data_IF_454012731587
#
_entry.id   IF_454012731587
#
_cell.length_a   1.000
_cell.length_b   1.000
_cell.length_c   1.000
_cell.angle_alpha   90.00
_cell.angle_beta   90.00
_cell.angle_gamma   90.00
#
_symmetry.space_group_name_H-M   'P 1'
#
loop_
_entity.id
_entity.type
_entity.pdbx_description
1 polymer ?
#
# COMPACT_ATOMS: atom_id res chain seq x y z
N UNK A 1 0.20 10.86 -2.58
CA UNK A 1 0.73 11.17 -4.25
C UNK A 1 0.02 12.15 -4.56
N UNK A 2 0.08 13.23 -5.14
CA UNK A 2 0.39 14.46 -5.74
C UNK A 2 1.82 14.73 -6.47
N UNK A 3 2.56 13.69 -7.09
CA UNK A 3 4.14 13.86 -7.83
C UNK A 3 3.15 13.93 -9.25
N UNK A 4 4.49 14.71 -9.66
CA UNK A 4 4.03 15.59 -10.96
C UNK A 4 5.50 14.31 -11.63
N UNK A 5 6.84 13.86 -11.40
CA UNK A 5 7.94 13.06 -11.55
C UNK A 5 7.26 11.72 -11.10
N UNK A 6 7.62 10.96 -12.01
CA UNK A 6 7.82 9.64 -12.02
C UNK A 6 8.39 9.13 -10.81
N UNK A 7 9.80 9.60 -10.60
CA UNK A 7 10.55 9.13 -10.17
C UNK A 7 10.32 9.70 -8.64
N UNK A 8 9.98 10.56 -8.12
CA UNK A 8 9.30 11.03 -7.16
C UNK A 8 8.47 10.13 -6.65
N UNK A 9 6.97 9.86 -7.30
CA UNK A 9 6.28 8.09 -7.62
C UNK A 9 6.62 7.18 -6.67
N UNK A 10 8.17 6.93 -7.50
CA UNK A 10 8.81 5.49 -7.06
C UNK A 10 8.90 6.09 -6.12
N UNK A 11 9.69 7.30 -5.26
CA UNK A 11 10.20 6.87 -3.71
C UNK A 11 9.41 7.19 -3.14
N UNK A 12 8.42 7.91 -3.48
CA UNK A 12 7.04 8.31 -2.27
C UNK A 12 6.34 6.41 -2.09
N UNK A 13 6.00 5.99 -3.00
CA UNK A 13 5.68 4.66 -3.12
C UNK A 13 6.60 3.24 -2.27
N UNK A 14 7.85 3.48 -2.61
CA UNK A 14 9.11 2.82 -2.03
C UNK A 14 9.14 3.17 -0.46
N UNK A 15 9.52 4.48 0.19
CA UNK A 15 8.90 4.51 1.32
C UNK A 15 7.40 4.20 2.00
N UNK A 16 6.53 4.12 1.52
CA UNK A 16 5.18 3.13 1.69
C UNK A 16 5.46 2.75 1.68
N UNK A 17 6.15 1.15 1.12
CA UNK A 17 6.22 0.11 0.95
C UNK A 17 7.31 -0.20 2.21
N UNK A 18 8.03 0.57 2.78
CA UNK A 18 8.68 0.16 3.79
C UNK A 18 8.04 0.51 5.13
N UNK A 19 7.44 1.43 5.31
CA UNK A 19 6.33 2.01 6.69
C UNK A 19 5.35 0.76 6.66
N UNK A 20 4.76 0.37 5.20
CA UNK A 20 3.73 -0.60 5.60
C UNK A 20 4.64 -2.01 6.01
N UNK A 21 5.95 -2.45 5.20
CA UNK A 21 6.58 -4.05 6.20
C UNK A 21 6.67 -3.51 7.73
N UNK A 22 7.18 -2.64 8.18
CA UNK A 22 7.74 -1.98 9.22
C UNK A 22 6.41 -2.45 10.16
N UNK A 23 5.15 -2.22 9.76
CA UNK A 23 3.96 -1.75 10.24
C UNK A 23 3.56 -3.19 10.46
N UNK A 24 3.47 -4.02 9.42
CA UNK A 24 3.66 -5.78 9.25
C UNK A 24 4.21 -6.64 10.68
N UNK A 25 5.53 -5.92 10.82
CA UNK A 25 6.17 -6.40 11.93
C UNK A 25 6.07 -6.19 13.34
N UNK A 26 5.19 -5.05 13.29
CA UNK A 26 5.12 -4.33 14.98
C UNK A 26 3.84 -5.49 15.14
N UNK A 27 3.19 -6.18 14.25
CA UNK A 27 2.06 -7.16 14.61
C UNK A 27 1.51 -7.08 15.56
N UNK A 28 -0.35 -6.93 15.31
CA UNK A 28 -1.28 -6.35 16.31
C UNK A 28 -0.95 -8.28 17.26
N UNK A 29 -1.28 -8.15 18.28
CA UNK A 29 -1.49 -8.96 18.79
C UNK A 29 -3.12 -9.04 19.49
N UNK A 30 -3.22 -10.65 19.34
CA UNK A 30 -4.64 -11.17 19.66
C UNK A 30 -5.73 -11.81 18.54
N UNK A 31 -6.60 -11.25 18.44
CA UNK A 31 -7.65 -12.28 17.47
C UNK A 31 -7.78 -11.63 15.93
N UNK A 32 -7.22 -10.25 16.46
CA UNK A 32 -6.92 -9.54 14.90
C UNK A 32 -5.64 -9.41 14.38
N UNK A 33 -4.95 -10.16 14.51
CA UNK A 33 -3.76 -10.32 13.80
C UNK A 33 -3.96 -11.19 12.48
N UNK A 34 -4.60 -11.72 12.55
CA UNK A 34 -5.21 -12.44 11.00
C UNK A 34 -5.68 -11.42 10.03
N UNK A 35 -6.71 -10.92 10.53
CA UNK A 35 -6.87 -9.91 9.83
C UNK A 35 -6.17 -8.68 9.37
N UNK A 36 -5.51 -8.40 10.31
CA UNK A 36 -4.30 -7.32 10.10
C UNK A 36 -3.06 -8.00 8.95
N UNK A 37 -2.67 -9.16 8.99
CA UNK A 37 -1.45 -9.80 8.56
C UNK A 37 -1.80 -9.71 6.90
N UNK A 38 -3.74 -10.13 6.68
CA UNK A 38 -4.19 -10.66 5.62
C UNK A 38 -3.95 -9.24 4.90
N UNK A 39 -4.29 -7.84 5.17
CA UNK A 39 -4.79 -6.56 4.88
C UNK A 39 -3.29 -5.67 4.78
N UNK A 40 -2.44 -6.15 5.37
CA UNK A 40 -0.85 -5.73 4.88
C UNK A 40 -0.39 -6.45 4.23
N UNK A 41 -0.53 -8.30 3.70
CA UNK A 41 -0.57 -8.95 2.46
C UNK A 41 -1.02 -8.15 1.88
N UNK A 42 -2.40 -7.83 1.15
CA UNK A 42 -3.14 -7.21 0.34
C UNK A 42 -3.02 -5.91 -0.04
N UNK A 43 -2.42 -5.19 1.00
CA UNK A 43 -1.58 -4.11 0.88
C UNK A 43 -0.42 -3.41 0.03
N UNK A 44 0.86 -4.73 0.44
CA UNK A 44 2.14 -5.13 -0.01
C UNK A 44 1.98 -5.49 -1.43
N UNK A 45 0.53 -6.58 -1.81
CA UNK A 45 0.73 -7.01 -3.11
C UNK A 45 0.04 -6.01 -4.15
N UNK A 46 -1.12 -5.04 -3.68
CA UNK A 46 -1.24 -4.12 -4.58
C UNK A 46 0.03 -3.14 -4.97
N UNK A 47 0.91 -2.43 -4.05
CA UNK A 47 2.10 -1.72 -4.06
C UNK A 47 2.85 -2.50 -4.90
N UNK A 48 2.90 -3.21 -4.97
CA UNK A 48 4.01 -3.81 -6.08
C UNK A 48 3.34 -4.02 -7.71
N UNK A 49 2.04 -4.50 -7.69
CA UNK A 49 0.83 -4.04 -8.68
C UNK A 49 1.47 -2.01 -9.41
N UNK A 50 1.23 -1.58 -8.28
CA UNK A 50 1.78 -0.03 -8.65
C UNK A 50 3.08 -0.04 -8.81
N UNK A 51 4.25 -0.22 -8.45
CA UNK A 51 5.62 -0.29 -9.03
C UNK A 51 5.50 -0.93 -10.10
N UNK A 52 4.95 -1.85 -10.93
CA UNK A 52 4.66 -2.55 -12.19
C UNK A 52 4.21 -1.81 -12.93
N UNK A 53 3.09 -1.21 -12.32
CA UNK A 53 2.61 0.08 -13.26
C UNK A 53 3.33 1.01 -14.02
N UNK A 54 3.81 1.43 -12.68
CA UNK A 54 4.86 2.69 -13.08
C UNK A 54 5.98 2.41 -13.70
N UNK A 55 6.56 1.12 -13.50
CA UNK A 55 7.43 0.88 -14.75
C UNK A 55 7.20 0.79 -16.01
N UNK A 56 5.99 -0.13 -16.15
CA UNK A 56 5.59 -0.36 -17.86
C UNK A 56 4.76 0.54 -18.25
N UNK A 57 3.51 1.16 -17.70
CA UNK A 57 3.16 1.87 -18.34
C UNK A 57 3.09 3.45 -17.80
N UNK A 58 3.88 3.61 -16.79
CA UNK A 58 4.05 5.20 -16.18
C UNK A 58 3.26 5.94 -15.54
N UNK A 59 3.34 7.56 -15.06
CA UNK A 59 2.75 8.06 -14.20
C UNK A 59 1.44 7.60 -13.61
N UNK A 60 0.60 8.08 -15.32
CA UNK A 60 -0.96 8.31 -15.12
C UNK A 60 -1.46 7.16 -14.55
N UNK A 61 -1.42 6.07 -15.16
CA UNK A 61 -1.75 4.60 -14.73
C UNK A 61 -1.41 4.10 -13.31
N UNK A 62 -0.27 4.24 -12.86
CA UNK A 62 0.12 3.59 -11.39
C UNK A 62 -0.42 5.05 -10.76
N UNK A 63 -0.85 6.34 -10.89
CA UNK A 63 -1.22 6.91 -9.73
C UNK A 63 -3.29 6.58 -9.53
N UNK A 64 -3.32 5.89 -10.82
CA UNK A 64 -4.97 5.65 -10.54
C UNK A 64 -4.83 3.98 -9.85
N UNK A 65 -3.99 3.05 -10.34
CA UNK A 65 -3.56 2.06 -9.35
C UNK A 65 -3.35 2.50 -7.76
N UNK A 66 -3.08 3.53 -7.71
CA UNK A 66 -2.19 3.98 -6.05
C UNK A 66 -3.91 4.32 -5.79
N UNK A 67 -4.46 4.48 -5.68
CA UNK A 67 -5.73 5.25 -5.45
C UNK A 67 -6.47 4.16 -4.78
N UNK A 68 -6.58 2.45 -5.15
CA UNK A 68 -6.87 1.55 -4.49
C UNK A 68 -6.06 1.05 -2.91
N UNK A 69 -4.30 1.76 -2.84
CA UNK A 69 -3.79 1.69 -1.90
C UNK A 69 -4.91 2.36 -0.67
N UNK A 70 -5.20 3.23 -0.96
CA UNK A 70 -6.53 3.93 0.17
C UNK A 70 -7.56 2.73 0.18
N UNK A 71 -7.77 2.81 -0.48
CA UNK A 71 -9.83 1.77 -0.24
C UNK A 71 -8.80 0.89 0.89
N UNK A 72 -7.86 -0.13 0.29
CA UNK A 72 -7.23 -1.02 0.87
C UNK A 72 -6.92 -0.52 2.67
N UNK A 73 -6.66 0.22 3.09
CA UNK A 73 -6.14 0.57 3.90
C UNK A 73 -7.27 1.07 4.53
N UNK A 74 -8.76 1.96 4.27
CA UNK A 74 -9.71 2.31 4.76
C UNK A 74 -10.57 1.21 4.96
N UNK A 75 -11.00 0.20 4.92
CA UNK A 75 -11.20 -1.67 3.98
C UNK A 75 -10.89 -2.40 5.62
N UNK A 76 -9.62 -2.46 5.63
CA UNK A 76 -8.81 -2.43 6.81
C UNK A 76 -8.95 -2.39 8.16
N UNK A 77 -8.77 -0.98 8.35
CA UNK A 77 -8.93 0.26 9.53
C UNK A 77 -10.66 -0.40 9.89
N UNK A 78 -11.48 -0.15 9.34
CA UNK A 78 -13.01 -0.36 9.47
C UNK A 78 -13.17 -1.85 10.32
N UNK A 79 -12.32 -2.85 9.41
CA UNK A 79 -12.58 -4.26 10.02
C UNK A 79 -11.91 -4.50 11.51
N UNK A 80 -10.76 -3.63 11.76
CA UNK A 80 -10.22 -3.47 12.85
C UNK A 80 -10.65 -2.53 14.18
N UNK A 81 -11.34 -1.54 13.55
CA UNK A 81 -11.85 -1.10 14.24
C UNK A 81 -11.66 0.44 15.13
N UNK A 82 -10.48 0.72 14.15
CA UNK A 82 -9.46 1.83 14.02
C UNK A 82 -10.26 3.14 13.23
#
# INVERSE_FOLDING_TARGET
>A
MKDKNIDSFKKDLSSFKQSAQEAQRTSVTGNDKATFDSGMKQLLDEVNVVEATAEQKGLAPAQQEAKKLRDIMAQFHTKLGV
#
